data_IF_615805155418
#
_entry.id   IF_615805155418
#
_cell.length_a   1.000
_cell.length_b   1.000
_cell.length_c   1.000
_cell.angle_alpha   90.00
_cell.angle_beta   90.00
_cell.angle_gamma   90.00
#
_symmetry.space_group_name_H-M   'P 1'
#
loop_
_entity.id
_entity.type
_entity.pdbx_description
1 polymer ?
#
# COMPACT_ATOMS: atom_id res chain seq x y z
N UNK A 1 -7.87 17.85 0.87
CA UNK A 1 -7.03 17.98 1.46
C UNK A 1 -6.71 17.44 3.01
N UNK A 2 -7.81 18.21 4.27
CA UNK A 2 -8.20 18.01 5.19
C UNK A 2 -8.76 16.74 5.46
N UNK A 3 -9.79 16.26 4.75
CA UNK A 3 -11.10 15.69 4.76
C UNK A 3 -10.38 14.21 4.36
N UNK A 4 -10.15 14.64 3.10
CA UNK A 4 -8.78 13.07 2.39
C UNK A 4 -8.14 12.84 3.62
N UNK A 5 -7.43 13.39 4.17
CA UNK A 5 -6.30 12.94 4.92
C UNK A 5 -6.84 12.14 6.64
N UNK A 6 -8.13 12.40 6.42
CA UNK A 6 -8.93 12.34 8.20
C UNK A 6 -9.69 10.51 7.09
N UNK A 7 -9.81 10.98 6.38
CA UNK A 7 -10.88 9.73 5.14
C UNK A 7 -9.83 8.60 5.85
N UNK A 8 -8.32 9.03 4.71
CA UNK A 8 -7.31 7.84 4.91
C UNK A 8 -6.79 7.24 6.02
N UNK A 9 -6.70 8.33 7.37
CA UNK A 9 -6.39 7.73 8.64
C UNK A 9 -7.70 7.10 8.88
N UNK A 10 -9.20 6.88 8.55
CA UNK A 10 -9.98 6.22 8.77
C UNK A 10 -10.19 4.62 8.99
N UNK A 11 -9.42 4.78 7.41
CA UNK A 11 -9.17 3.53 6.66
C UNK A 11 -8.18 3.06 7.23
N UNK A 12 -7.15 2.94 7.72
CA UNK A 12 -6.34 2.98 8.60
C UNK A 12 -6.40 2.21 9.66
N UNK A 13 -7.11 2.94 10.80
CA UNK A 13 -7.58 2.91 11.89
C UNK A 13 -8.63 1.82 12.05
N UNK A 14 -9.46 1.35 10.62
CA UNK A 14 -10.44 0.07 10.49
C UNK A 14 -9.84 -1.16 10.64
N UNK A 15 -8.35 -1.34 10.31
CA UNK A 15 -7.47 -2.38 10.57
C UNK A 15 -7.36 -2.40 12.38
N UNK A 16 -7.03 -1.74 13.07
CA UNK A 16 -6.96 -1.96 14.40
C UNK A 16 -8.06 -3.77 15.41
N UNK A 17 -7.67 -4.22 15.27
CA UNK A 17 -8.32 -5.32 16.29
C UNK A 17 -8.55 -6.44 14.76
N UNK A 18 -8.20 -6.56 13.46
CA UNK A 18 -8.72 -7.13 12.30
C UNK A 18 -7.46 -8.40 12.33
N UNK A 19 -8.15 -8.99 12.60
CA UNK A 19 -7.46 -10.60 13.41
C UNK A 19 -7.13 -11.21 11.75
N UNK A 20 -5.53 -11.47 11.83
CA UNK A 20 -4.99 -11.93 10.41
C UNK A 20 -4.58 -13.45 10.73
N UNK A 21 -4.33 -14.48 9.78
CA UNK A 21 -4.52 -15.71 9.57
C UNK A 21 -3.24 -16.24 9.89
N UNK A 22 -3.10 -16.78 11.65
CA UNK A 22 -1.60 -17.11 12.15
C UNK A 22 -0.59 -17.71 11.80
N UNK A 23 -1.31 -18.65 10.78
CA UNK A 23 -0.31 -19.19 9.85
C UNK A 23 0.43 -18.80 8.39
N UNK A 24 -0.16 -17.24 7.98
CA UNK A 24 1.03 -16.36 7.13
C UNK A 24 1.22 -15.36 7.65
N UNK A 25 0.54 -14.71 8.92
CA UNK A 25 0.49 -13.54 9.62
C UNK A 25 0.82 -13.84 11.08
N UNK A 26 1.87 -14.22 11.60
CA UNK A 26 2.10 -15.19 13.14
C UNK A 26 2.38 -13.21 13.61
N UNK A 27 2.17 -12.27 13.90
CA UNK A 27 2.15 -11.06 13.51
C UNK A 27 0.67 -10.76 14.01
N UNK A 28 -0.41 -11.38 13.78
CA UNK A 28 -1.99 -11.57 13.91
C UNK A 28 -2.94 -10.48 13.95
N UNK A 29 -2.20 -8.85 13.79
CA UNK A 29 -3.18 -8.12 13.49
C UNK A 29 -2.98 -6.97 12.06
N UNK A 30 -4.22 -7.11 11.23
CA UNK A 30 -3.75 -5.95 10.06
C UNK A 30 -3.46 -4.65 10.34
N UNK A 31 -3.58 -3.96 11.61
CA UNK A 31 -3.11 -2.62 11.35
C UNK A 31 -1.65 -3.09 11.67
N UNK A 32 -1.20 -3.63 12.98
CA UNK A 32 0.35 -3.69 13.29
C UNK A 32 1.10 -4.14 11.99
N UNK A 33 0.81 -5.20 11.29
CA UNK A 33 1.10 -5.55 9.77
C UNK A 33 1.73 -4.63 9.49
N UNK A 34 0.50 -3.88 8.42
CA UNK A 34 0.62 -2.28 7.65
C UNK A 34 1.42 -1.39 8.23
N UNK A 35 1.84 -1.15 9.85
CA UNK A 35 3.15 -0.42 9.87
C UNK A 35 4.02 -0.98 10.14
N UNK A 36 4.33 -2.23 10.31
CA UNK A 36 5.84 -3.28 9.82
C UNK A 36 6.14 -2.67 8.06
N UNK A 37 5.05 -2.87 7.33
CA UNK A 37 5.19 -3.10 6.29
C UNK A 37 6.06 -1.75 5.21
N UNK A 38 5.01 -0.76 6.20
CA UNK A 38 5.49 1.04 5.98
C UNK A 38 6.67 1.32 6.42
N UNK A 39 6.97 0.64 7.91
CA UNK A 39 8.43 0.98 8.20
C UNK A 39 9.43 0.22 6.96
N UNK A 40 9.12 -0.71 6.79
CA UNK A 40 10.31 -1.39 5.84
C UNK A 40 10.07 -0.68 4.80
N UNK A 41 9.13 -0.18 4.08
CA UNK A 41 9.39 0.63 2.61
C UNK A 41 9.66 2.07 3.10
N UNK A 42 9.67 3.08 3.81
CA UNK A 42 10.41 3.84 4.67
C UNK A 42 12.17 3.78 4.78
N UNK A 43 12.65 3.00 5.43
CA UNK A 43 13.70 2.16 5.20
C UNK A 43 14.59 2.08 3.82
N UNK A 44 14.08 1.54 2.80
CA UNK A 44 14.13 1.22 1.85
C UNK A 44 14.25 1.76 0.47
N UNK A 45 13.51 2.78 0.36
CA UNK A 45 13.07 4.46 -0.43
C UNK A 45 12.81 5.26 0.02
N UNK A 46 13.43 6.62 -0.67
CA UNK A 46 12.71 7.82 -0.32
C UNK A 46 11.25 8.32 -1.08
N UNK A 47 10.86 7.64 -1.85
CA UNK A 47 9.61 7.16 -2.89
C UNK A 47 8.48 7.12 -1.93
N UNK A 48 7.62 8.83 -1.41
CA UNK A 48 5.89 8.35 -0.46
C UNK A 48 5.70 7.40 -1.32
N UNK A 49 4.71 7.75 -2.42
CA UNK A 49 3.76 6.77 -3.42
C UNK A 49 4.29 5.00 -2.88
N UNK A 50 5.47 5.01 -3.07
CA UNK A 50 5.89 3.25 -2.23
C UNK A 50 5.63 3.18 -1.11
N UNK A 51 5.95 4.22 0.02
CA UNK A 51 4.95 4.17 1.28
C UNK A 51 3.99 4.72 1.47
N UNK A 52 2.82 4.76 0.45
CA UNK A 52 1.56 4.99 1.15
C UNK A 52 0.68 3.72 0.20
N UNK A 53 1.71 3.03 -0.81
CA UNK A 53 1.14 1.84 -1.30
C UNK A 53 1.27 0.69 -0.17
N UNK A 54 2.44 0.58 0.83
CA UNK A 54 2.94 0.00 1.46
C UNK A 54 1.96 -0.33 2.79
N UNK A 55 1.69 1.25 3.12
CA UNK A 55 0.75 1.79 4.44
C UNK A 55 -0.62 1.18 4.25
N UNK A 56 -1.26 1.64 3.09
CA UNK A 56 -2.48 1.38 2.36
C UNK A 56 -3.31 0.08 1.70
N UNK A 57 -2.41 -0.96 1.42
CA UNK A 57 -1.88 -2.42 0.98
C UNK A 57 -3.31 -3.14 1.34
N UNK A 58 -3.90 -3.35 2.48
CA UNK A 58 -4.34 -4.11 3.44
C UNK A 58 -5.67 -3.94 3.63
N UNK A 59 -5.94 -1.98 3.24
CA UNK A 59 -7.06 -0.75 3.91
C UNK A 59 -8.52 -2.03 3.52
N UNK A 60 -8.53 -3.14 2.62
CA UNK A 60 -9.89 -3.47 2.21
C UNK A 60 -10.48 -4.60 2.94
N UNK A 61 -9.42 -5.16 4.18
CA UNK A 61 -9.66 -6.11 4.94
C UNK A 61 -10.44 -5.93 5.95
N UNK A 62 -11.10 -4.37 5.90
CA UNK A 62 -12.02 -3.90 7.22
C UNK A 62 -13.54 -4.11 7.01
N UNK A 63 -13.48 -4.15 5.46
CA UNK A 63 -14.63 -4.38 4.80
C UNK A 63 -15.47 -5.65 4.13
N UNK A 64 -14.98 -6.79 4.91
CA UNK A 64 -15.40 -7.94 5.03
C UNK A 64 -15.56 -8.43 3.56
N UNK A 65 -14.18 -9.52 3.06
CA UNK A 65 -14.70 -10.08 2.10
C UNK A 65 -13.29 -10.65 0.91
N UNK A 66 -13.78 -11.54 -0.05
CA UNK A 66 -12.35 -12.19 -0.39
C UNK A 66 -11.56 -11.41 -1.26
N UNK A 67 -12.47 -10.03 -1.58
CA UNK A 67 -11.58 -8.91 -2.83
C UNK A 67 -10.89 -8.10 -2.16
N UNK A 68 -11.03 -7.93 -1.20
CA UNK A 68 -9.94 -6.98 -0.21
C UNK A 68 -8.93 -5.97 -1.06
N UNK A 69 -8.46 -6.56 -2.00
CA UNK A 69 -7.57 -6.07 -2.55
C UNK A 69 -7.58 -4.93 -4.10
N UNK A 70 -9.16 -5.36 -4.39
CA UNK A 70 -9.82 -4.85 -5.20
C UNK A 70 -10.75 -3.34 -4.18
N UNK A 71 -11.52 -3.92 -3.41
CA UNK A 71 -12.36 -2.80 -2.50
C UNK A 71 -10.88 -2.31 -1.75
N UNK A 72 -10.20 -2.76 -1.39
CA UNK A 72 -9.27 -1.59 -1.17
C UNK A 72 -8.58 -0.31 -1.64
N UNK A 73 -8.13 -1.24 -3.45
CA UNK A 73 -7.59 0.19 -3.93
C UNK A 73 -9.07 1.10 -4.56
N UNK A 74 -10.06 0.59 -4.48
CA UNK A 74 -11.67 1.44 -4.77
C UNK A 74 -11.50 2.74 -3.70
N UNK A 75 -11.67 1.84 -2.37
CA UNK A 75 -11.57 2.83 -1.40
C UNK A 75 -10.33 4.09 -1.68
N UNK A 76 -9.18 3.92 -2.32
CA UNK A 76 -8.54 5.02 -1.97
C UNK A 76 -8.15 6.07 -3.32
N UNK A 77 -9.19 5.55 -4.54
CA UNK A 77 -9.08 6.07 -5.43
C UNK A 77 -9.61 7.54 -5.36
N UNK A 78 -8.89 8.40 -6.09
CA UNK A 78 -9.48 10.01 -5.74
C UNK A 78 -8.75 10.14 -4.42
N UNK A 79 -8.35 9.44 -3.11
CA UNK A 79 -7.70 10.17 -2.33
C UNK A 79 -5.95 9.83 -2.61
N UNK A 80 -5.15 8.58 -3.53
CA UNK A 80 -4.19 8.45 -3.66
C UNK A 80 -3.95 8.76 -4.98
N UNK A 81 -2.51 8.50 -5.03
CA UNK A 81 -2.09 8.74 -6.75
C UNK A 81 -1.86 7.38 -7.79
N UNK A 82 -2.39 7.44 -8.66
CA UNK A 82 -2.73 6.32 -9.44
C UNK A 82 -1.89 4.78 -9.09
N UNK A 83 -0.57 5.44 -9.05
CA UNK A 83 0.62 4.65 -9.23
C UNK A 83 0.06 3.40 -7.50
N UNK A 84 -0.15 3.94 -6.47
CA UNK A 84 -0.21 3.62 -5.05
C UNK A 84 -1.72 2.85 -5.12
N UNK A 85 -2.65 2.94 -5.80
CA UNK A 85 -4.17 2.73 -5.85
C UNK A 85 -3.69 1.54 -6.19
N UNK A 86 -2.99 1.18 -7.61
CA UNK A 86 -2.50 0.20 -9.03
C UNK A 86 -2.03 -0.72 -7.76
N UNK A 87 -0.84 -0.46 -7.31
CA UNK A 87 -0.08 -1.12 -6.11
C UNK A 87 -0.60 -2.02 -5.58
N UNK A 88 -2.09 -1.30 -4.66
CA UNK A 88 -3.00 -1.55 -3.62
C UNK A 88 -3.93 -3.26 -4.39
N UNK A 89 -4.05 -2.35 -5.43
CA UNK A 89 -5.25 -3.55 -6.05
C UNK A 89 -4.58 -4.52 -6.65
N UNK A 90 -3.18 -4.74 -6.67
CA UNK A 90 -2.38 -5.54 -7.41
C UNK A 90 -1.43 -6.72 -6.60
N UNK A 91 -1.66 -6.08 -5.28
CA UNK A 91 -0.38 -6.48 -4.63
C UNK A 91 -0.33 -8.37 -3.59
N UNK A 92 -1.44 -8.92 -4.26
CA UNK A 92 -1.81 -9.88 -4.44
C UNK A 92 -1.33 -10.84 -5.84
N UNK A 93 -0.90 -10.56 -6.59
CA UNK A 93 -0.75 -10.83 -8.02
C UNK A 93 0.60 -12.18 -8.09
N UNK A 94 1.71 -11.33 -7.24
CA UNK A 94 2.86 -11.59 -6.96
C UNK A 94 2.94 -13.40 -5.91
N UNK A 95 1.78 -13.40 -5.50
CA UNK A 95 0.95 -14.17 -4.66
C UNK A 95 0.62 -15.51 -5.05
N UNK A 96 -0.98 -14.84 -6.06
CA UNK A 96 -1.77 -15.42 -6.54
C UNK A 96 -0.97 -16.51 -7.63
N UNK A 97 0.04 -15.76 -8.75
CA UNK A 97 0.01 -16.15 -10.07
C UNK A 97 1.55 -15.52 -10.62
N UNK A 98 2.99 -15.85 -9.59
CA UNK A 98 3.73 -15.18 -10.00
C UNK A 98 4.55 -15.14 -11.28
N UNK A 99 3.99 -16.31 -11.88
CA UNK A 99 5.44 -15.94 -13.59
C UNK A 99 3.81 -15.30 -14.36
N UNK A 100 2.23 -15.53 -14.35
CA UNK A 100 1.76 -14.56 -14.97
C UNK A 100 1.85 -13.01 -14.89
N UNK A 101 2.20 -12.66 -13.53
CA UNK A 101 1.94 -11.20 -13.14
C UNK A 101 3.84 -10.17 -13.73
N UNK A 102 5.07 -11.46 -13.36
CA UNK A 102 6.02 -11.01 -13.83
C UNK A 102 6.47 -11.13 -15.50
N UNK A 103 5.49 -11.89 -16.19
CA UNK A 103 5.26 -12.08 -17.17
C UNK A 103 4.51 -10.85 -18.03
N UNK A 104 3.58 -10.15 -17.50
CA UNK A 104 2.83 -8.90 -17.78
C UNK A 104 3.34 -7.63 -17.61
N UNK A 105 4.07 -7.54 -16.75
CA UNK A 105 5.16 -6.63 -16.36
C UNK A 105 6.42 -6.56 -16.55
N UNK A 106 7.05 -7.63 -16.73
CA UNK A 106 8.28 -7.82 -17.82
C UNK A 106 8.84 -6.38 -18.20
N UNK A 107 10.37 -5.55 -17.28
CA UNK A 107 11.14 -4.42 -18.28
C UNK A 107 10.11 -3.21 -17.61
N UNK A 108 9.30 -3.44 -17.20
CA UNK A 108 8.32 -2.07 -16.23
C UNK A 108 8.79 -1.50 -14.94
N UNK A 109 9.14 -0.28 -15.07
CA UNK A 109 9.01 -0.15 -13.08
C UNK A 109 7.70 -0.78 -12.39
N UNK A 110 6.89 -0.91 -13.07
CA UNK A 110 5.63 -1.25 -12.18
C UNK A 110 6.11 -3.00 -11.73
N UNK A 111 6.34 -3.53 -12.07
CA UNK A 111 6.98 -4.91 -11.66
C UNK A 111 8.13 -4.44 -10.36
N UNK A 112 8.80 -3.78 -10.49
CA UNK A 112 9.76 -3.82 -9.74
C UNK A 112 9.16 -3.19 -8.32
N UNK A 113 8.36 -2.30 -8.59
CA UNK A 113 7.12 -1.53 -7.26
C UNK A 113 7.03 -2.84 -6.73
N UNK A 114 5.94 -3.78 -7.55
CA UNK A 114 5.01 -4.88 -6.88
C UNK A 114 6.23 -6.17 -6.22
N UNK A 115 6.83 -5.85 -6.50
CA UNK A 115 8.53 -7.19 -5.94
C UNK A 115 8.57 -6.31 -4.96
N UNK A 116 8.81 -5.35 -4.80
CA UNK A 116 9.23 -4.49 -3.36
C UNK A 116 8.49 -4.00 -2.54
N UNK A 117 7.14 -3.76 -3.11
CA UNK A 117 6.13 -4.32 -2.27
C UNK A 117 5.60 -5.40 -1.40
N UNK A 118 5.92 -6.41 -2.60
CA UNK A 118 5.93 -7.70 -1.94
C UNK A 118 6.43 -8.39 -0.50
N UNK A 119 8.06 -7.70 -0.92
CA UNK A 119 9.07 -7.95 0.24
C UNK A 119 8.66 -7.20 1.12
N UNK A 120 7.96 -6.03 0.93
CA UNK A 120 8.26 -5.62 2.81
C UNK A 120 6.82 -6.40 3.17
N UNK A 121 5.35 -6.77 2.58
CA UNK A 121 4.82 -7.44 3.01
C UNK A 121 5.10 -8.77 3.98
N UNK A 122 5.98 -9.59 2.90
CA UNK A 122 6.71 -10.81 3.95
C UNK A 122 7.69 -10.55 4.96
N UNK A 123 8.53 -9.23 5.02
CA UNK A 123 9.42 -8.83 5.99
C UNK A 123 8.31 -8.25 7.21
N UNK A 124 6.96 -7.66 6.64
CA UNK A 124 6.61 -6.92 8.28
C UNK A 124 5.34 -7.99 8.79
N UNK A 125 5.81 -9.49 8.85
CA UNK A 125 5.56 -10.18 10.06
C UNK A 125 6.28 -10.74 10.91
N UNK A 126 6.63 -10.09 11.61
CA UNK A 126 7.62 -10.21 12.83
C UNK A 126 6.27 -10.07 13.81
N UNK A 127 6.04 -10.92 15.07
CA UNK A 127 5.10 -10.90 16.25
C UNK A 127 5.97 -10.02 17.23
N UNK A 128 7.45 -9.80 17.37
CA UNK A 128 8.05 -8.57 17.97
C UNK A 128 8.49 -7.83 17.74
N UNK A 129 7.98 -7.28 16.35
CA UNK A 129 8.44 -6.01 16.00
C UNK A 129 8.24 -4.89 17.02
N UNK A 130 8.76 -3.44 16.73
CA UNK A 130 8.05 -2.41 17.24
C UNK A 130 8.03 -1.63 16.11
N UNK A 131 6.50 -1.05 16.38
CA UNK A 131 5.96 0.04 15.11
C UNK A 131 5.84 1.36 16.02
N UNK A 132 6.24 2.15 14.63
CA UNK A 132 6.11 3.96 15.00
C UNK A 132 3.88 3.93 15.15
N UNK A 133 3.63 4.92 15.84
CA UNK A 133 1.87 5.00 15.66
C UNK A 133 1.19 5.64 14.65
N UNK A 134 0.12 5.23 14.47
CA UNK A 134 -0.77 5.78 12.77
C UNK A 134 -0.09 7.24 12.77
N UNK A 135 -0.23 8.09 13.70
CA UNK A 135 -0.19 9.66 13.81
C UNK A 135 1.38 9.79 13.47
N UNK A 136 2.26 9.20 13.75
CA UNK A 136 4.21 9.24 13.33
C UNK A 136 3.99 9.05 12.04
N UNK A 137 3.26 7.85 11.74
CA UNK A 137 3.09 7.37 9.94
C UNK A 137 3.07 7.94 9.32
N UNK A 138 1.56 9.29 9.57
CA UNK A 138 0.86 9.83 8.65
C UNK A 138 1.56 11.30 9.30
N UNK A 139 2.42 11.85 9.62
CA UNK A 139 3.26 12.44 9.97
C UNK A 139 4.67 12.80 9.01
N UNK A 140 5.30 11.16 9.22
CA UNK A 140 5.97 10.92 7.75
C UNK A 140 5.81 10.92 6.64
N UNK A 141 4.37 10.69 6.49
CA UNK A 141 4.02 10.13 5.04
C UNK A 141 3.04 11.93 4.35
N UNK A 142 3.03 12.25 5.01
CA UNK A 142 2.90 14.07 4.46
C UNK A 142 3.81 15.00 4.95
N UNK A 143 4.56 14.62 5.19
CA UNK A 143 5.97 15.42 5.52
C UNK A 143 6.60 15.40 4.54
N UNK A 144 6.67 14.43 3.65
CA UNK A 144 7.25 14.38 2.14
C UNK A 144 6.90 14.81 1.25
N UNK A 145 6.97 15.41 0.34
CA UNK A 145 6.66 16.81 -0.76
C UNK A 145 5.15 16.53 -0.85
N UNK A 146 3.90 16.97 -0.24
CA UNK A 146 2.41 16.64 -0.55
C UNK A 146 2.07 16.33 -1.88
N UNK A 147 2.79 17.01 -2.52
CA UNK A 147 2.45 17.16 -4.19
C UNK A 147 2.62 15.82 -4.41
N UNK A 148 3.29 15.04 -3.76
CA UNK A 148 3.90 13.78 -4.85
C UNK A 148 2.54 12.74 -4.58
N UNK A 149 1.79 12.92 -3.37
CA UNK A 149 0.62 12.27 -2.78
C UNK A 149 -0.87 12.55 -3.12
N UNK A 150 -0.87 14.02 -3.59
CA UNK A 150 -2.03 14.09 -4.64
C UNK A 150 -2.88 13.54 -5.47
N UNK A 151 -4.05 12.88 -5.72
CA UNK A 151 -4.58 12.25 -6.33
C UNK A 151 -4.21 12.82 -8.08
N UNK A 152 -3.71 12.23 -9.25
CA UNK A 152 -3.23 12.93 -10.13
C UNK A 152 -4.49 13.15 -10.79
N UNK A 153 -4.71 14.36 -11.42
CA UNK A 153 -5.56 14.26 -12.34
C UNK A 153 -5.22 13.45 -13.50
N UNK A 154 -6.19 12.48 -14.22
CA UNK A 154 -5.97 11.64 -14.73
C UNK A 154 -5.84 13.08 -16.76
N UNK A 155 -5.93 14.03 -16.36
CA UNK A 155 -6.27 14.72 -17.33
C UNK A 155 -4.71 16.01 -17.22
N UNK A 156 -3.62 15.87 -16.32
CA UNK A 156 -2.46 17.01 -16.49
C UNK A 156 -1.55 16.18 -16.94
N UNK A 157 -0.58 17.34 -17.66
CA UNK A 157 0.47 16.73 -18.66
C UNK A 157 2.04 16.10 -18.53
N UNK A 158 1.54 15.74 -16.42
CA UNK A 158 2.36 14.79 -15.84
C UNK A 158 1.65 13.59 -15.91
N UNK A 159 2.20 13.08 -17.11
CA UNK A 159 1.67 11.51 -17.62
C UNK A 159 0.54 10.55 -16.33
N UNK A 160 0.08 10.25 -16.77
CA UNK A 160 -1.42 9.44 -16.41
C UNK A 160 -0.26 7.72 -15.66
N UNK A 161 -0.14 7.39 -14.82
CA UNK A 161 0.68 6.15 -14.66
C UNK A 161 0.24 5.14 -15.33
N UNK A 162 0.78 4.16 -15.94
CA UNK A 162 0.88 3.76 -17.46
C UNK A 162 2.05 2.43 -16.67
N UNK A 163 0.98 1.05 -16.58
CA UNK A 163 1.81 0.09 -15.71
C UNK A 163 2.65 -0.81 -16.63
N UNK A 164 1.76 -0.54 -17.79
CA UNK A 164 2.44 -1.63 -18.94
C UNK A 164 3.48 -0.84 -19.88
N UNK A 165 4.14 0.31 -19.46
CA UNK A 165 5.00 1.23 -19.59
C UNK A 165 6.81 0.89 -19.59
N UNK A 166 7.89 1.27 -20.15
CA UNK A 166 9.05 0.33 -19.74
C UNK A 166 9.59 1.73 -19.20
#
# INVERSE_FOLDING_TARGET
>A
MKDEKDELRSLLIALDGIRQSPKYHPEGDALFHSLQVFELAQRATDDPVLWAAALFHDVGKAVDGPLHDEVGADLLEGLLPARAVWLVRHHLDLLKDPRAARRRYLGTPALRDLEQLRRWDLGGRDPNARVMSVDDAFDVLFSAEPSLLEPGDDDSEHGSFDPERP
#
